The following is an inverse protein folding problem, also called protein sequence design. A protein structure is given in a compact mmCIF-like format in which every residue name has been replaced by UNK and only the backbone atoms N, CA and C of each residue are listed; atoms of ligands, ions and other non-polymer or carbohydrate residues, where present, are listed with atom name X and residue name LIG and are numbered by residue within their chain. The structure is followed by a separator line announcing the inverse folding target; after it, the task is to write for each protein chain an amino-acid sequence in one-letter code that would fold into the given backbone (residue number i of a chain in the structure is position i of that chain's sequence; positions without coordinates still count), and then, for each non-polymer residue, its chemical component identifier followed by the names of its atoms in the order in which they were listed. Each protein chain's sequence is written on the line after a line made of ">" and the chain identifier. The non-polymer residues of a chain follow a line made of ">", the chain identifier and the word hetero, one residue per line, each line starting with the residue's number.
data_IF_052097986462
#
_entry.id   IF_052097986462
#
_cell.length_a   1.000
_cell.length_b   1.000
_cell.length_c   1.000
_cell.angle_alpha   90.00
_cell.angle_beta   90.00
_cell.angle_gamma   90.00
#
_symmetry.space_group_name_H-M   'P 1'
#
loop_
_entity.id
_entity.type
_entity.pdbx_description
1 polymer ?
#
# COMPACT_ATOMS: atom_id res chain seq x y z
N UNK A 1 -4.83 -3.54 -9.84
CA UNK A 1 -3.85 -1.58 -10.70
C UNK A 1 -2.96 -2.54 -11.53
N UNK A 2 -2.87 -1.52 -12.45
CA UNK A 2 -1.55 -1.93 -13.60
C UNK A 2 -0.08 -1.78 -13.44
N UNK A 3 0.60 -3.09 -13.49
CA UNK A 3 1.65 -3.33 -13.46
C UNK A 3 2.73 -4.44 -14.70
N UNK A 4 4.05 -4.14 -14.20
CA UNK A 4 4.59 -5.12 -15.64
C UNK A 4 4.00 -5.20 -16.87
N UNK A 5 3.74 -3.15 -17.00
CA UNK A 5 3.63 -3.21 -19.04
C UNK A 5 4.75 -3.21 -19.54
N UNK A 6 6.23 -3.24 -18.94
CA UNK A 6 7.02 -3.52 -19.53
C UNK A 6 7.13 -4.76 -20.28
N UNK A 7 6.19 -6.42 -19.77
CA UNK A 7 6.16 -7.43 -20.13
C UNK A 7 5.08 -7.92 -21.25
N UNK A 8 3.73 -7.10 -20.41
CA UNK A 8 2.49 -6.85 -21.29
C UNK A 8 1.79 -5.68 -22.27
N UNK A 9 1.35 -6.26 -23.44
CA UNK A 9 0.84 -5.34 -24.19
C UNK A 9 0.03 -4.13 -23.66
N UNK A 10 -1.16 -4.73 -22.38
CA UNK A 10 -1.69 -3.82 -22.48
C UNK A 10 -2.32 -4.95 -21.00
N UNK A 11 -3.03 -3.94 -19.94
CA UNK A 11 -3.71 -4.38 -18.71
C UNK A 11 -4.74 -5.26 -18.71
N UNK A 12 -5.26 -5.64 -19.91
CA UNK A 12 -6.23 -7.23 -20.53
C UNK A 12 -5.44 -8.22 -20.42
N UNK A 13 -4.08 -8.15 -21.40
CA UNK A 13 -3.13 -9.55 -21.13
C UNK A 13 -2.71 -9.81 -20.33
N UNK A 14 -2.17 -8.85 -19.07
CA UNK A 14 -1.94 -8.94 -17.46
C UNK A 14 -3.09 -9.70 -17.13
N UNK A 15 -4.29 -8.68 -16.68
CA UNK A 15 -5.28 -9.87 -16.39
C UNK A 15 -5.71 -11.24 -16.87
N UNK A 16 -5.40 -11.61 -17.55
CA UNK A 16 -5.67 -12.90 -18.76
C UNK A 16 -4.87 -13.51 -17.97
N UNK A 17 -3.51 -13.47 -17.61
CA UNK A 17 -2.18 -14.14 -17.60
C UNK A 17 -2.71 -14.77 -16.09
N UNK A 18 -2.65 -13.49 -15.06
CA UNK A 18 -3.36 -13.92 -13.81
C UNK A 18 -4.37 -15.03 -13.59
N UNK A 19 -5.88 -15.38 -14.67
CA UNK A 19 -6.95 -15.40 -14.47
C UNK A 19 -6.54 -16.57 -14.69
N UNK A 20 -5.30 -16.97 -15.20
CA UNK A 20 -4.88 -18.76 -15.62
C UNK A 20 -5.08 -19.40 -13.98
N UNK A 21 -4.88 -18.86 -13.06
CA UNK A 21 -4.64 -19.16 -11.59
C UNK A 21 -6.25 -19.85 -10.88
N UNK A 22 -7.11 -19.56 -11.35
CA UNK A 22 -8.10 -19.81 -11.23
C UNK A 22 -8.57 -20.53 -12.06
N UNK A 23 -8.41 -21.90 -12.05
CA UNK A 23 -9.29 -23.51 -12.16
C UNK A 23 -10.06 -24.11 -12.29
N UNK A 24 -10.76 -25.14 -13.01
CA UNK A 24 -12.13 -25.13 -12.81
C UNK A 24 -13.06 -25.59 -11.22
N UNK A 25 -11.76 -26.45 -10.68
CA UNK A 25 -12.16 -27.50 -9.41
C UNK A 25 -11.82 -26.58 -8.68
N UNK A 26 -11.06 -25.64 -8.51
CA UNK A 26 -10.86 -24.99 -6.94
C UNK A 26 -11.52 -23.69 -6.40
N UNK A 27 -11.47 -23.56 -5.02
CA UNK A 27 -11.98 -22.54 -4.39
C UNK A 27 -11.12 -21.36 -5.37
N UNK A 28 -12.14 -20.14 -5.60
CA UNK A 28 -11.70 -18.94 -6.39
C UNK A 28 -12.29 -18.03 -5.16
N UNK A 29 -11.18 -17.11 -4.70
CA UNK A 29 -11.45 -16.19 -4.00
C UNK A 29 -11.07 -14.64 -4.88
N UNK A 30 -11.77 -13.72 -5.37
CA UNK A 30 -11.44 -12.36 -6.12
C UNK A 30 -11.42 -11.38 -5.29
N UNK A 31 -10.54 -10.09 -5.42
CA UNK A 31 -11.16 -9.09 -5.03
C UNK A 31 -11.66 -8.16 -5.85
N UNK A 32 -12.99 -7.78 -5.87
CA UNK A 32 -13.57 -7.52 -6.94
C UNK A 32 -13.74 -5.79 -6.84
N UNK A 33 -12.57 -5.21 -6.69
CA UNK A 33 -12.29 -3.75 -5.86
C UNK A 33 -12.36 -3.12 -7.11
N UNK A 34 -11.78 -3.71 -8.46
CA UNK A 34 -11.55 -2.59 -9.78
C UNK A 34 -12.41 -3.44 -10.76
N UNK A 35 -12.50 -2.43 -12.20
CA UNK A 35 -13.68 -3.43 -12.65
C UNK A 35 -13.49 -3.92 -13.94
N UNK A 36 -12.26 -4.59 -14.06
CA UNK A 36 -11.29 -5.54 -14.33
C UNK A 36 -11.87 -7.11 -13.92
N UNK A 37 -11.31 -6.91 -12.29
CA UNK A 37 -11.47 -7.87 -11.11
C UNK A 37 -12.88 -8.52 -11.36
N UNK A 38 -13.62 -7.28 -11.29
CA UNK A 38 -15.30 -7.36 -11.57
C UNK A 38 -15.62 -8.18 -12.75
N UNK A 39 -15.26 -7.47 -14.16
CA UNK A 39 -15.90 -8.39 -15.17
C UNK A 39 -14.87 -9.78 -15.26
N UNK A 40 -13.79 -10.34 -14.77
CA UNK A 40 -13.23 -11.57 -14.62
C UNK A 40 -14.48 -12.23 -13.67
N UNK A 41 -14.85 -11.76 -12.20
CA UNK A 41 -16.20 -12.33 -11.46
C UNK A 41 -17.10 -12.44 -12.29
N UNK A 42 -17.82 -11.68 -12.72
CA UNK A 42 -18.95 -12.15 -13.37
C UNK A 42 -18.94 -12.81 -14.61
N UNK A 43 -17.94 -12.78 -15.20
CA UNK A 43 -17.82 -14.45 -16.76
C UNK A 43 -17.14 -15.69 -15.90
N UNK A 44 -16.54 -15.37 -14.66
CA UNK A 44 -16.62 -16.69 -14.28
C UNK A 44 -17.80 -16.99 -13.28
N UNK A 45 -18.17 -16.10 -12.46
CA UNK A 45 -20.11 -16.60 -11.98
C UNK A 45 -21.04 -16.91 -13.24
N UNK A 46 -20.82 -17.19 -14.41
CA UNK A 46 -21.59 -17.71 -15.56
C UNK A 46 -21.43 -19.03 -15.99
N UNK A 47 -19.70 -18.51 -15.78
CA UNK A 47 -19.24 -20.53 -15.96
C UNK A 47 -19.49 -21.49 -14.79
N UNK A 48 -19.05 -20.87 -13.72
CA UNK A 48 -18.78 -21.77 -13.08
C UNK A 48 -19.71 -21.62 -11.73
N UNK A 49 -20.62 -22.09 -11.59
CA UNK A 49 -21.70 -21.94 -10.67
C UNK A 49 -21.83 -22.26 -9.36
N UNK A 50 -19.92 -22.33 -8.93
CA UNK A 50 -19.91 -23.42 -7.49
C UNK A 50 -18.76 -22.56 -7.13
N UNK A 51 -18.18 -22.21 -5.64
CA UNK A 51 -16.54 -21.81 -4.83
C UNK A 51 -16.46 -21.06 -5.44
N UNK A 52 -16.83 -19.46 -5.88
CA UNK A 52 -16.62 -18.46 -6.18
C UNK A 52 -16.68 -17.18 -5.11
N UNK A 53 -15.88 -17.10 -3.86
CA UNK A 53 -16.19 -16.02 -2.80
C UNK A 53 -15.71 -14.43 -3.45
N UNK A 54 -16.50 -13.54 -3.84
CA UNK A 54 -16.21 -12.43 -4.45
C UNK A 54 -15.70 -11.38 -3.07
N UNK A 55 -14.40 -10.80 -3.04
CA UNK A 55 -13.76 -9.65 -1.90
C UNK A 55 -13.81 -8.23 -2.19
N UNK A 56 -14.76 -7.68 -1.17
CA UNK A 56 -14.75 -6.44 -1.03
C UNK A 56 -13.94 -5.58 0.28
N UNK A 57 -13.15 -4.27 -0.11
CA UNK A 57 -13.30 -3.76 1.11
C UNK A 57 -13.31 -2.39 1.06
N UNK A 58 -14.68 -2.10 0.79
CA UNK A 58 -15.50 -1.24 1.12
C UNK A 58 -16.38 -0.98 0.93
N UNK A 59 -17.22 -2.02 0.26
CA UNK A 59 -18.93 -2.33 -0.78
C UNK A 59 -19.25 -3.86 0.25
N UNK A 60 -20.49 -3.68 0.78
CA UNK A 60 -21.41 -4.85 1.11
C UNK A 60 -21.94 -5.45 0.12
N UNK A 61 -21.55 -6.67 -0.05
CA UNK A 61 -21.44 -7.73 -1.26
C UNK A 61 -22.18 -8.74 -0.83
N UNK A 62 -23.05 -9.62 -1.47
CA UNK A 62 -24.19 -10.78 -1.64
C UNK A 62 -23.00 -11.88 -1.64
N UNK A 63 -23.52 -13.14 -1.02
CA UNK A 63 -22.28 -14.05 -1.17
C UNK A 63 -20.89 -13.99 -1.27
N UNK A 64 -20.47 -12.94 -0.94
CA UNK A 64 -18.83 -12.91 -0.34
C UNK A 64 -18.29 -12.36 0.86
N UNK A 65 -17.65 -11.27 1.27
CA UNK A 65 -16.82 -10.91 2.18
C UNK A 65 -16.04 -9.87 2.17
N UNK A 66 -16.81 -9.01 3.35
CA UNK A 66 -15.83 -7.65 3.25
C UNK A 66 -15.44 -7.16 4.18
N UNK A 67 -14.72 -5.94 4.45
CA UNK A 67 -14.14 -5.75 5.81
C UNK A 67 -14.63 -3.66 5.75
N UNK A 68 -15.04 -3.75 7.20
CA UNK A 68 -15.20 -1.99 7.11
C UNK A 68 -14.06 -2.03 8.42
N UNK A 69 -13.77 -0.17 9.01
CA UNK A 69 -12.99 0.01 10.16
C UNK A 69 -13.32 -1.12 11.40
N UNK A 70 -14.22 -1.85 11.61
CA UNK A 70 -14.47 -2.55 12.84
C UNK A 70 -15.17 -3.56 12.96
N UNK A 71 -15.49 -4.35 11.63
CA UNK A 71 -16.36 -5.48 11.22
C UNK A 71 -15.55 -6.47 10.23
N UNK A 72 -15.48 -7.31 10.11
CA UNK A 72 -15.24 -8.37 9.23
C UNK A 72 -16.99 -8.95 8.84
N UNK A 73 -17.24 -9.20 7.88
CA UNK A 73 -18.93 -9.48 7.22
C UNK A 73 -18.24 -10.46 6.47
N UNK A 74 -18.91 -11.79 6.82
CA UNK A 74 -18.97 -12.75 6.12
C UNK A 74 -20.80 -13.10 5.07
N UNK A 75 -20.76 -13.22 4.22
CA UNK A 75 -22.13 -13.32 3.61
C UNK A 75 -22.20 -14.69 2.61
N UNK A 76 -21.17 -15.28 2.96
CA UNK A 76 -20.70 -16.23 1.77
C UNK A 76 -22.30 -17.28 2.35
N UNK A 77 -22.83 -17.66 3.64
CA UNK A 77 -23.88 -18.53 3.68
C UNK A 77 -25.03 -17.41 4.09
N UNK A 78 -26.34 -18.25 4.27
CA UNK A 78 -27.68 -18.09 4.37
C UNK A 78 -27.55 -17.16 6.01
N UNK A 79 -26.34 -18.06 6.89
CA UNK A 79 -26.86 -16.87 7.97
C UNK A 79 -25.53 -15.61 7.91
N UNK A 80 -25.59 -14.89 7.58
CA UNK A 80 -24.52 -13.53 7.57
C UNK A 80 -23.96 -13.42 9.42
N UNK A 81 -22.63 -13.63 8.90
CA UNK A 81 -22.06 -13.31 10.35
C UNK A 81 -21.13 -11.80 10.17
N UNK A 82 -21.37 -11.55 11.44
CA UNK A 82 -20.17 -10.09 11.68
C UNK A 82 -19.17 -10.52 12.55
N UNK A 83 -18.39 -10.23 12.50
CA UNK A 83 -17.25 -10.31 13.68
C UNK A 83 -16.14 -9.20 13.78
N UNK A 84 -16.51 -8.96 15.05
CA UNK A 84 -15.32 -7.32 14.87
C UNK A 84 -14.06 -7.59 14.93
N UNK A 85 -13.70 -6.68 14.22
CA UNK A 85 -11.83 -6.65 13.88
C UNK A 85 -11.10 -5.98 15.55
N UNK A 86 -10.17 -6.70 15.94
CA UNK A 86 -9.56 -6.16 16.98
C UNK A 86 -8.51 -4.66 16.65
N UNK A 87 -7.78 -3.84 16.72
CA UNK A 87 -6.82 -2.71 16.70
C UNK A 87 -6.00 -3.34 15.70
N UNK A 88 -5.88 -3.41 14.72
CA UNK A 88 -4.98 -3.61 13.77
C UNK A 88 -3.71 -2.56 13.37
N UNK A 89 -2.97 -2.19 14.13
CA UNK A 89 -1.96 -1.14 13.57
C UNK A 89 -1.08 -1.07 12.23
N UNK A 90 -0.89 -2.44 12.01
CA UNK A 90 -0.19 -2.82 11.09
C UNK A 90 -0.25 -3.07 9.65
N UNK A 91 -1.96 -3.48 10.00
CA UNK A 91 -2.98 -3.14 8.86
C UNK A 91 -3.98 -2.67 8.40
N UNK A 92 -3.45 -1.11 8.30
CA UNK A 92 -3.81 -0.01 8.12
C UNK A 92 -4.07 -0.16 6.33
N UNK A 93 -5.17 1.00 6.00
CA UNK A 93 -5.84 1.67 4.61
C UNK A 93 -6.96 0.23 3.91
N UNK A 94 -7.86 0.62 2.72
CA UNK A 94 -8.39 0.22 2.45
C UNK A 94 -7.78 -1.58 1.39
N UNK A 95 -6.50 -1.17 0.94
CA UNK A 95 -6.07 -2.73 0.54
C UNK A 95 -5.93 -3.75 1.65
N UNK A 96 -5.34 -3.11 2.76
CA UNK A 96 -5.44 -4.37 3.87
C UNK A 96 -6.93 -4.80 4.40
N UNK A 97 -7.77 -4.43 4.22
CA UNK A 97 -9.22 -4.54 4.64
C UNK A 97 -9.31 -5.66 3.36
N UNK A 98 -9.21 -5.49 1.96
CA UNK A 98 -9.60 -6.19 1.36
C UNK A 98 -8.38 -7.86 1.61
N UNK A 99 -7.04 -7.69 2.44
CA UNK A 99 -6.08 -8.57 2.66
C UNK A 99 -6.71 -9.41 3.35
N UNK A 100 -6.87 -8.96 4.24
CA UNK A 100 -7.60 -9.16 5.76
C UNK A 100 -9.16 -10.25 5.31
N UNK A 101 -9.50 -9.79 4.25
CA UNK A 101 -10.79 -10.91 3.82
C UNK A 101 -10.59 -12.15 2.86
N UNK A 102 -9.60 -11.92 2.19
CA UNK A 102 -9.09 -12.76 1.14
C UNK A 102 -8.12 -13.57 2.46
N UNK A 103 -7.98 -13.44 3.65
CA UNK A 103 -6.76 -14.25 4.14
C UNK A 103 -8.10 -14.91 5.16
N UNK A 104 -9.29 -14.61 5.42
CA UNK A 104 -10.17 -15.18 6.17
C UNK A 104 -10.81 -16.22 5.60
N UNK A 105 -11.25 -15.78 4.16
CA UNK A 105 -11.44 -16.72 3.48
C UNK A 105 -11.21 -17.92 2.83
N UNK A 106 -9.64 -17.12 3.08
CA UNK A 106 -8.55 -18.90 2.72
C UNK A 106 -8.67 -19.29 4.05
N UNK A 107 -8.44 -19.13 5.18
CA UNK A 107 -8.40 -19.75 6.74
C UNK A 107 -9.60 -20.48 6.58
N UNK A 108 -10.88 -19.96 6.62
CA UNK A 108 -12.19 -20.42 6.72
C UNK A 108 -12.55 -21.62 5.72
N UNK A 109 -12.16 -21.71 4.70
CA UNK A 109 -12.12 -22.90 3.68
C UNK A 109 -11.76 -24.48 3.62
N UNK A 110 -10.48 -24.24 4.90
CA UNK A 110 -9.44 -24.87 5.44
C UNK A 110 -10.27 -25.08 6.87
N UNK A 111 -11.34 -25.37 7.69
CA UNK A 111 -12.25 -25.27 8.41
C UNK A 111 -11.10 -24.72 9.62
N UNK A 112 -10.64 -23.52 9.59
CA UNK A 112 -9.80 -22.70 10.50
C UNK A 112 -10.66 -22.06 11.85
N UNK A 113 -11.20 -22.18 12.81
CA UNK A 113 -12.38 -21.64 13.48
C UNK A 113 -11.75 -19.99 13.48
N UNK A 114 -13.00 -19.04 13.25
CA UNK A 114 -13.19 -17.16 13.18
C UNK A 114 -12.35 -17.10 14.38
N UNK A 115 -12.14 -17.30 15.61
CA UNK A 115 -11.86 -16.94 16.90
C UNK A 115 -9.93 -17.13 16.84
N UNK A 116 -9.50 -18.15 16.15
CA UNK A 116 -7.88 -18.14 15.82
C UNK A 116 -7.60 -17.38 14.55
N UNK A 117 -8.52 -17.16 13.51
CA UNK A 117 -8.19 -16.03 12.49
C UNK A 117 -7.69 -15.01 12.79
N UNK A 118 -8.91 -14.38 13.88
CA UNK A 118 -8.92 -12.99 14.25
C UNK A 118 -7.66 -12.85 15.17
N UNK A 119 -7.26 -13.96 15.93
CA UNK A 119 -5.83 -13.62 17.12
C UNK A 119 -4.82 -13.76 16.33
N UNK A 120 -4.71 -14.78 14.95
CA UNK A 120 -3.24 -14.38 14.00
C UNK A 120 -3.61 -13.12 13.67
N UNK A 121 -4.44 -12.33 12.80
CA UNK A 121 -4.24 -10.92 12.62
C UNK A 121 -3.88 -9.92 13.97
N UNK A 122 -4.61 -10.13 14.86
CA UNK A 122 -4.30 -9.44 15.81
C UNK A 122 -2.87 -9.58 16.43
N UNK A 123 -1.83 -10.67 16.13
CA UNK A 123 -0.42 -10.96 16.37
C UNK A 123 0.18 -10.77 15.31
N UNK A 124 -0.45 -10.20 13.78
CA UNK A 124 0.42 -10.00 13.02
C UNK A 124 1.05 -8.82 13.02
N UNK A 125 2.62 -8.74 12.78
CA UNK A 125 3.51 -7.57 12.75
C UNK A 125 3.42 -6.44 11.30
N UNK A 126 2.63 -7.31 10.37
CA UNK A 126 3.11 -6.24 9.34
C UNK A 126 4.25 -7.47 8.51
N UNK A 127 4.60 -6.80 7.35
CA UNK A 127 5.48 -7.20 6.14
C UNK A 127 6.93 -5.91 6.69
N UNK A 128 8.02 -6.29 6.39
CA UNK A 128 9.22 -5.61 6.19
C UNK A 128 9.17 -5.36 5.06
N UNK A 129 9.13 -3.37 5.14
CA UNK A 129 9.18 -2.69 3.95
C UNK A 129 7.63 -2.16 3.08
N UNK A 130 6.42 -2.81 4.04
CA UNK A 130 5.46 -2.53 3.20
C UNK A 130 4.66 -1.84 4.87
N UNK A 131 4.80 -0.43 4.67
CA UNK A 131 3.66 0.39 5.55
C UNK A 131 4.55 0.24 6.75
N UNK A 132 5.78 -0.52 7.07
CA UNK A 132 6.23 -0.79 8.05
C UNK A 132 6.20 0.55 9.25
N UNK A 133 5.63 0.38 10.31
CA UNK A 133 6.39 1.42 11.48
C UNK A 133 7.82 1.01 11.70
N UNK A 134 8.29 1.94 11.73
CA UNK A 134 9.85 1.77 12.01
C UNK A 134 10.16 2.30 13.13
N UNK A 135 8.93 3.23 14.29
CA UNK A 135 9.07 3.29 15.66
C UNK A 135 9.01 5.38 15.30
N UNK A 136 9.24 6.39 16.41
CA UNK A 136 9.03 7.15 16.65
C UNK A 136 9.89 7.88 17.28
N UNK A 137 10.02 9.18 17.16
CA UNK A 137 11.46 10.04 17.73
C UNK A 137 10.53 11.46 18.27
N UNK A 138 10.64 11.97 19.00
CA UNK A 138 9.40 13.50 19.64
C UNK A 138 8.19 13.17 18.67
N UNK A 139 8.00 14.47 17.91
CA UNK A 139 6.62 14.34 17.00
C UNK A 139 6.69 13.92 15.99
N UNK A 140 7.67 12.75 15.32
CA UNK A 140 8.10 12.10 14.46
C UNK A 140 7.12 10.45 14.30
N UNK A 141 6.55 10.29 13.33
CA UNK A 141 6.33 8.71 13.38
C UNK A 141 7.21 8.20 12.04
N UNK A 142 7.98 7.20 12.31
CA UNK A 142 8.51 7.08 11.03
C UNK A 142 7.99 5.66 10.33
N UNK A 143 7.23 5.62 9.06
CA UNK A 143 6.62 4.47 8.34
C UNK A 143 7.83 3.93 6.78
N UNK A 144 8.10 2.99 6.65
CA UNK A 144 8.80 2.50 5.71
C UNK A 144 7.81 1.67 4.51
N UNK A 145 7.39 2.35 3.45
CA UNK A 145 6.89 1.47 2.75
C UNK A 145 7.84 1.41 1.49
N UNK A 146 9.05 0.98 1.23
CA UNK A 146 10.18 0.65 0.32
C UNK A 146 9.53 0.02 -0.53
N UNK A 147 8.50 -0.88 -0.63
CA UNK A 147 8.16 -1.62 -1.39
C UNK A 147 6.97 -0.94 -2.42
N UNK A 148 6.52 0.60 -2.17
CA UNK A 148 5.84 1.16 -3.14
C UNK A 148 6.98 1.84 -4.24
N UNK A 149 7.02 0.41 -5.03
CA UNK A 149 7.94 1.02 -5.95
C UNK A 149 7.04 1.30 -7.87
N UNK A 150 5.64 1.50 -7.32
CA UNK A 150 5.05 2.32 -8.30
C UNK A 150 4.20 3.91 -8.21
N UNK A 151 3.33 4.18 -8.85
CA UNK A 151 2.26 5.03 -8.41
C UNK A 151 1.36 5.33 -7.75
N UNK A 152 0.71 4.04 -8.40
CA UNK A 152 -0.58 3.25 -7.76
C UNK A 152 -0.34 2.61 -5.94
N UNK A 153 1.08 2.23 -5.83
CA UNK A 153 1.25 1.79 -4.52
C UNK A 153 1.60 3.24 -3.51
N UNK A 154 2.32 4.15 -4.18
CA UNK A 154 2.61 5.54 -3.06
C UNK A 154 1.12 5.81 -2.69
N UNK A 155 0.47 6.06 -3.83
CA UNK A 155 -0.69 6.95 -3.58
C UNK A 155 -1.46 6.01 -2.53
N UNK A 156 -1.70 4.88 -2.80
CA UNK A 156 -2.36 4.16 -1.21
C UNK A 156 -1.52 4.69 -0.13
N UNK A 157 -0.45 4.82 0.09
CA UNK A 157 0.47 4.56 1.33
C UNK A 157 0.28 6.64 1.97
N UNK A 158 0.57 7.61 0.52
CA UNK A 158 0.30 8.73 0.75
C UNK A 158 -1.54 9.22 1.42
N UNK A 159 -2.16 8.33 0.27
CA UNK A 159 -3.65 8.42 1.51
C UNK A 159 -3.73 8.11 2.98
N UNK A 160 -2.77 7.37 3.67
CA UNK A 160 -3.14 7.35 4.81
C UNK A 160 -2.78 7.77 5.90
N UNK A 161 -2.44 8.74 5.62
CA UNK A 161 -1.51 9.81 6.60
C UNK A 161 -1.82 11.43 6.00
N UNK A 162 -1.78 12.13 7.33
CA UNK A 162 -1.99 13.68 7.15
C UNK A 162 -0.31 14.32 6.98
N UNK A 163 -0.19 15.57 7.33
CA UNK A 163 1.49 15.91 7.50
C UNK A 163 2.42 14.83 7.01
N UNK A 164 2.53 14.57 6.43
CA UNK A 164 3.37 13.60 5.56
C UNK A 164 4.72 14.62 4.90
N UNK A 165 5.88 14.17 5.82
CA UNK A 165 7.45 14.31 4.88
C UNK A 165 7.56 12.87 3.96
N UNK A 166 7.40 13.03 3.02
CA UNK A 166 7.81 12.40 2.00
C UNK A 166 8.70 12.55 1.42
N UNK A 167 9.40 10.64 1.23
CA UNK A 167 10.65 10.33 0.37
C UNK A 167 10.50 9.35 -0.67
N UNK A 168 10.95 10.08 -1.82
CA UNK A 168 9.87 9.43 -3.41
C UNK A 168 11.57 9.77 -4.10
N UNK A 169 11.75 8.98 -4.98
CA UNK A 169 12.81 9.01 -5.76
C UNK A 169 13.44 7.42 -6.15
N UNK A 170 13.98 7.49 -6.85
CA UNK A 170 14.58 5.95 -7.79
C UNK A 170 14.58 5.82 -9.58
N UNK A 171 14.25 4.46 -10.25
CA UNK A 171 14.29 4.53 -11.39
C UNK A 171 12.81 4.76 -11.56
N UNK A 172 11.85 5.54 -12.40
CA UNK A 172 10.42 5.40 -12.53
C UNK A 172 10.34 4.79 -14.22
N UNK A 173 9.54 4.07 -14.03
CA UNK A 173 8.78 3.13 -15.04
C UNK A 173 7.55 3.46 -15.89
N UNK A 174 6.89 4.41 -15.15
CA UNK A 174 5.36 4.50 -15.52
C UNK A 174 5.61 6.18 -16.38
N UNK A 175 4.32 6.53 -17.12
CA UNK A 175 4.30 7.98 -17.70
C UNK A 175 4.01 9.01 -17.34
N UNK A 176 3.59 8.88 -16.16
CA UNK A 176 2.79 10.08 -15.44
C UNK A 176 2.65 9.85 -14.03
N UNK A 177 2.85 11.09 -13.14
CA UNK A 177 2.48 11.03 -11.80
C UNK A 177 1.21 11.64 -11.37
N UNK A 178 0.16 11.37 -12.41
CA UNK A 178 -1.20 12.31 -12.44
C UNK A 178 -1.97 11.54 -11.55
N UNK A 179 -2.13 10.45 -10.77
CA UNK A 179 -2.70 9.71 -10.24
C UNK A 179 -2.42 10.27 -8.40
N UNK A 180 -1.47 10.67 -8.43
CA UNK A 180 -0.88 11.74 -7.15
C UNK A 180 -1.52 12.89 -7.04
N UNK A 181 -2.07 13.37 -7.72
CA UNK A 181 -2.33 14.88 -7.41
C UNK A 181 -3.57 15.16 -6.02
N UNK A 182 -4.71 14.09 -6.06
CA UNK A 182 -5.87 13.93 -4.94
C UNK A 182 -4.62 14.00 -3.73
N UNK A 183 -3.81 13.60 -3.46
CA UNK A 183 -3.15 13.20 -2.42
C UNK A 183 -1.54 14.59 -1.77
N UNK A 184 -1.68 15.13 -2.67
CA UNK A 184 -0.80 16.12 -2.43
C UNK A 184 -1.45 17.07 -1.56
N UNK A 185 -2.20 17.13 -1.24
CA UNK A 185 -2.66 17.93 0.17
C UNK A 185 -2.03 17.24 1.58
N UNK A 186 -1.88 16.06 1.43
CA UNK A 186 -1.80 15.44 2.61
C UNK A 186 -0.12 15.30 2.94
N UNK A 187 0.58 16.16 2.21
CA UNK A 187 2.40 15.98 2.45
C UNK A 187 2.83 17.40 2.54
N UNK A 188 3.11 17.71 3.34
CA UNK A 188 3.33 18.62 4.04
C UNK A 188 5.09 19.24 3.59
N UNK A 189 6.35 18.02 2.69
CA UNK A 189 7.08 18.32 2.87
C UNK A 189 7.83 17.33 1.54
N UNK A 190 8.34 17.31 0.80
CA UNK A 190 8.77 16.28 -0.55
C UNK A 190 10.25 16.39 -0.27
N UNK A 191 11.22 15.01 -0.45
CA UNK A 191 12.49 14.98 -0.37
C UNK A 191 12.56 14.32 -1.70
N UNK A 192 13.21 14.50 -2.98
CA UNK A 192 13.10 13.81 -3.55
C UNK A 192 14.50 13.10 -3.77
N UNK A 193 14.70 12.11 -3.97
CA UNK A 193 16.32 11.57 -4.42
C UNK A 193 16.58 10.63 -5.53
N UNK A 194 17.73 10.15 -6.08
CA UNK A 194 18.25 9.10 -7.18
C UNK A 194 17.37 9.89 -8.31
N UNK A 195 17.52 9.12 -9.51
CA UNK A 195 17.59 9.65 -11.03
C UNK A 195 16.28 10.42 -11.14
N UNK A 196 15.16 10.00 -10.77
CA UNK A 196 13.62 10.53 -10.98
C UNK A 196 13.65 12.00 -10.09
N UNK A 197 14.75 12.90 -9.44
CA UNK A 197 14.06 13.29 -8.89
C UNK A 197 13.59 14.71 -9.29
N UNK A 198 14.46 14.63 -10.85
CA UNK A 198 13.44 15.99 -11.81
C UNK A 198 12.53 15.94 -11.73
N UNK A 199 12.21 14.66 -12.56
CA UNK A 199 11.14 14.59 -12.88
C UNK A 199 9.72 14.53 -11.61
N UNK A 200 10.03 14.30 -10.96
CA UNK A 200 9.25 14.67 -9.19
C UNK A 200 9.09 16.17 -8.85
N UNK A 201 10.04 16.67 -9.13
CA UNK A 201 9.97 18.35 -9.02
C UNK A 201 9.32 19.06 -10.50
N UNK A 202 9.29 18.79 -11.84
CA UNK A 202 8.29 19.01 -12.47
C UNK A 202 7.18 18.93 -12.26
N UNK A 203 6.81 17.67 -12.32
CA UNK A 203 5.36 17.05 -11.70
C UNK A 203 4.78 17.62 -10.59
N UNK A 204 4.88 18.37 -9.74
CA UNK A 204 4.62 19.39 -8.76
C UNK A 204 5.20 20.51 -9.00
N UNK A 205 6.14 21.31 -9.68
CA UNK A 205 5.55 22.62 -10.92
C UNK A 205 4.42 22.28 -11.18
N UNK A 206 4.00 21.68 -11.78
CA UNK A 206 2.88 21.96 -13.23
C UNK A 206 1.87 21.57 -12.30
N UNK A 207 1.96 20.98 -11.12
CA UNK A 207 0.83 21.03 -9.99
C UNK A 207 0.05 22.22 -9.33
N UNK A 208 -1.60 22.26 -9.49
CA UNK A 208 -1.81 23.78 -9.19
C UNK A 208 -0.97 24.54 -7.93
N UNK A 209 -1.84 25.15 -6.93
CA UNK A 209 -1.68 26.22 -6.41
C UNK A 209 -1.21 25.81 -4.92
N UNK A 210 -1.78 24.40 -5.03
CA UNK A 210 -1.46 23.69 -3.42
C UNK A 210 -0.65 22.66 -3.51
N UNK A 211 0.66 22.51 -3.96
CA UNK A 211 1.63 21.80 -3.86
C UNK A 211 2.49 21.55 -3.23
N UNK A 212 3.04 20.76 -2.49
CA UNK A 212 4.08 20.69 -0.78
C UNK A 212 5.71 21.54 -1.36
N UNK A 213 5.85 21.84 -0.88
CA UNK A 213 7.35 22.07 -0.68
C UNK A 213 8.33 21.34 -1.32
N UNK A 214 9.38 21.05 -1.78
CA UNK A 214 10.19 19.86 -1.40
C UNK A 214 11.83 20.32 -1.89
N UNK A 215 12.47 19.72 -1.53
CA UNK A 215 14.74 19.68 -1.71
C UNK A 215 14.70 18.58 -2.77
N UNK A 216 15.59 18.89 -3.93
CA UNK A 216 16.46 17.72 -4.26
C UNK A 216 17.52 17.44 -3.22
N UNK A 217 17.55 15.98 -3.36
CA UNK A 217 18.65 15.55 -2.47
C UNK A 217 19.71 14.14 -3.67
N UNK A 218 21.10 14.33 -2.93
CA UNK A 218 21.82 13.59 -3.89
C UNK A 218 20.48 11.97 -3.87
N UNK A 219 20.80 11.65 -2.84
CA UNK A 219 20.75 9.86 -2.50
C UNK A 219 19.42 10.05 -0.60
N UNK A 220 19.01 9.02 -0.46
CA UNK A 220 18.17 8.88 0.71
C UNK A 220 18.54 9.41 2.32
N UNK A 221 20.32 9.30 2.36
CA UNK A 221 20.73 9.64 3.59
C UNK A 221 20.41 11.40 3.51
N UNK A 222 21.03 11.60 2.67
CA UNK A 222 21.06 13.23 2.77
C UNK A 222 19.28 13.90 2.93
N UNK A 223 18.09 13.43 2.11
CA UNK A 223 17.04 13.22 2.05
C UNK A 223 16.55 13.72 3.27
N UNK A 224 16.82 11.99 4.70
CA UNK A 224 16.57 12.19 5.78
C UNK A 224 17.33 12.93 6.58
N UNK A 225 18.78 13.55 6.69
CA UNK A 225 19.17 14.11 7.43
C UNK A 225 18.76 15.54 7.52
N UNK A 226 18.47 16.28 5.89
CA UNK A 226 17.68 17.37 5.85
C UNK A 226 16.21 17.42 6.08
N UNK A 227 15.21 16.37 6.15
CA UNK A 227 13.76 16.21 7.01
C UNK A 227 14.22 16.36 8.39
N UNK A 228 15.03 15.54 9.05
CA UNK A 228 14.91 15.60 10.40
C UNK A 228 15.41 17.11 11.07
N UNK A 229 16.31 17.51 10.34
CA UNK A 229 16.56 19.36 10.15
C UNK A 229 15.42 19.86 10.16
N UNK A 230 14.35 20.21 9.22
CA UNK A 230 13.34 20.34 8.78
C UNK A 230 11.73 20.56 10.13
N UNK A 231 12.22 18.96 10.75
CA UNK A 231 11.26 18.75 11.55
C UNK A 231 11.25 19.16 12.88
N UNK A 232 13.06 19.70 13.65
CA UNK A 232 13.10 20.67 14.72
C UNK A 232 12.58 21.90 14.88
N UNK A 233 12.02 22.32 14.03
CA UNK A 233 11.25 23.61 13.87
C UNK A 233 9.84 23.84 13.52
N UNK A 234 9.23 22.42 13.34
CA UNK A 234 7.73 21.90 13.27
C UNK A 234 7.44 21.68 15.02
N UNK A 235 6.03 21.91 15.64
CA UNK A 235 5.56 21.35 16.79
C UNK A 235 4.65 20.26 16.46
N UNK A 236 3.73 20.50 15.38
CA UNK A 236 2.39 19.37 14.86
C UNK A 236 3.69 17.92 14.87
N UNK A 237 2.40 16.89 15.12
CA UNK A 237 3.02 15.59 14.94
C UNK A 237 3.16 15.24 13.39
N UNK A 238 4.40 15.06 12.39
CA UNK A 238 4.56 14.45 11.35
C UNK A 238 4.80 13.37 10.98
N UNK A 239 4.74 12.39 10.10
CA UNK A 239 4.25 11.19 9.59
C UNK A 239 5.87 11.14 8.26
N UNK A 240 6.73 10.71 8.81
CA UNK A 240 8.06 10.55 7.72
C UNK A 240 7.61 9.23 6.91
N UNK A 241 7.78 9.03 5.74
CA UNK A 241 7.24 8.23 5.20
C UNK A 241 7.92 8.34 3.84
N UNK A 242 8.86 6.71 3.43
CA UNK A 242 9.16 6.32 2.54
C UNK A 242 7.96 5.92 1.54
N UNK A 243 7.65 6.41 0.51
CA UNK A 243 7.22 5.43 -0.32
C UNK A 243 8.02 6.30 -1.37
N UNK A 244 8.60 5.47 -2.21
CA UNK A 244 9.32 6.17 -3.44
C UNK A 244 8.56 6.13 -4.81
N UNK A 245 8.11 5.37 -4.91
CA UNK A 245 6.92 5.72 -6.24
C UNK A 245 7.58 4.77 -7.43
N UNK A 246 9.30 4.15 -6.99
CA UNK A 246 10.13 4.15 -8.02
C UNK A 246 10.92 2.75 -7.67
N UNK A 247 11.16 2.01 -8.93
CA UNK A 247 12.25 0.94 -8.40
C UNK A 247 13.59 1.56 -7.64
N UNK A 248 14.38 0.57 -7.22
CA UNK A 248 15.61 1.39 -6.40
C UNK A 248 16.86 0.92 -7.23
N UNK A 249 16.30 0.48 -8.32
CA UNK A 249 17.62 -0.03 -8.86
C UNK A 249 19.11 1.08 -9.31
N UNK A 250 18.52 2.39 -9.43
CA UNK A 250 19.51 3.80 -9.31
C UNK A 250 20.56 3.30 -8.35
N UNK A 251 20.22 3.31 -7.30
CA UNK A 251 21.68 3.41 -6.24
C UNK A 251 21.18 2.38 -4.69
N UNK A 252 20.17 0.88 -5.38
CA UNK A 252 20.38 -0.24 -4.41
C UNK A 252 19.98 -1.42 -5.33
N UNK A 253 20.62 -2.55 -4.89
CA UNK A 253 20.49 -3.20 -5.72
C UNK A 253 18.88 -4.35 -5.75
N UNK A 254 18.49 -3.69 -4.45
CA UNK A 254 16.41 -3.92 -4.41
C UNK A 254 16.27 -2.74 -3.21
N UNK A 255 14.26 -3.20 -3.54
CA UNK A 255 13.72 -2.76 -2.37
C UNK A 255 13.99 -2.42 -0.88
N UNK A 256 14.52 -4.17 -0.59
CA UNK A 256 14.54 -4.61 0.48
C UNK A 256 16.05 -3.60 1.26
N UNK A 257 17.33 -2.95 0.49
CA UNK A 257 18.52 -2.93 0.93
C UNK A 257 18.01 -0.81 1.12
N UNK A 258 17.36 -0.71 0.02
CA UNK A 258 16.86 0.76 0.57
C UNK A 258 15.58 0.91 1.34
N UNK A 259 15.04 -0.03 2.24
CA UNK A 259 14.27 0.35 3.12
C UNK A 259 15.14 -0.43 4.48
N UNK A 260 16.44 -1.32 4.35
CA UNK A 260 16.91 -1.74 5.42
C UNK A 260 17.51 -0.36 6.00
N UNK A 261 18.00 0.45 4.93
CA UNK A 261 18.74 1.54 4.73
C UNK A 261 18.30 2.73 6.03
N UNK A 262 16.72 3.13 5.31
CA UNK A 262 15.90 3.75 6.03
C UNK A 262 15.29 3.46 7.66
N UNK A 263 15.42 2.30 7.75
CA UNK A 263 15.53 1.48 9.11
C UNK A 263 16.38 2.33 9.98
N UNK A 264 17.42 2.26 9.43
CA UNK A 264 18.95 1.86 10.11
C UNK A 264 18.86 3.51 10.48
N UNK A 265 18.63 4.47 9.43
CA UNK A 265 18.58 6.02 9.87
C UNK A 265 17.82 6.54 10.63
N UNK A 266 16.11 6.22 10.86
CA UNK A 266 15.38 6.25 11.73
C UNK A 266 16.04 5.43 13.26
N UNK A 267 16.79 4.40 13.80
CA UNK A 267 17.56 4.02 14.31
C UNK A 267 18.83 5.03 14.77
N UNK A 268 19.82 5.50 13.96
CA UNK A 268 20.38 6.36 14.45
C UNK A 268 20.11 7.54 15.03
N UNK A 269 18.73 8.11 14.05
CA UNK A 269 18.47 9.28 15.40
C UNK A 269 18.08 9.16 16.02
N UNK A 270 17.18 7.82 16.82
CA UNK A 270 16.97 7.48 18.07
C UNK A 270 18.10 7.52 18.86
N UNK A 271 18.92 7.31 18.56
CA UNK A 271 20.23 6.56 19.59
C UNK A 271 21.29 7.55 19.52
N UNK A 272 21.21 8.56 19.05
CA UNK A 272 21.76 10.34 19.10
C UNK A 272 21.64 11.26 20.39
N UNK A 273 20.70 10.08 21.55
CA UNK A 273 20.18 11.37 22.13
C UNK A 273 20.26 10.43 23.55
#
# INVERSE_FOLDING_TARGET
>A
TPDHLDRYKNVEEYAQVKQKILTPNSLKIIGINSHISQNIYYNLKKAYSLKLIPISNSKQIEGGIFCDNNYLYDNTENNKISIPLPSLPHLQGFHNKENIAIAYAICKSLSIPSSVIIKALESFKGLEHRMQYSGSYKNINFYNDSKATNISSALASLSAFNNIIWFAGGKFKEESFDELKPVLENIKKAYFFGESKNLFAEFLDLASSQKPEYELCKNLEEAFSRAVKYSTKISEKLNFLLAPACASYDQFKNFEERGTLFVKLVQDVKNKL
#
